data_IF_883783011632
#
_entry.id   IF_883783011632
#
_cell.length_a   1.000
_cell.length_b   1.000
_cell.length_c   1.000
_cell.angle_alpha   90.00
_cell.angle_beta   90.00
_cell.angle_gamma   90.00
#
_symmetry.space_group_name_H-M   'P 1'
#
loop_
_entity.id
_entity.type
_entity.pdbx_description
1 polymer ?
#
# COMPACT_ATOMS: atom_id res chain seq x y z
N UNK A 1 -7.35 -11.65 -0.26
CA UNK A 1 -7.97 -11.99 1.38
C UNK A 1 -9.04 -10.75 1.10
N UNK A 2 -10.01 -10.22 1.17
CA UNK A 2 -10.51 -9.26 1.66
C UNK A 2 -10.46 -9.22 3.03
N UNK A 3 -9.81 -7.55 3.84
CA UNK A 3 -9.86 -7.45 5.03
C UNK A 3 -10.92 -5.99 5.15
N UNK A 4 -11.42 -6.52 5.99
CA UNK A 4 -12.45 -5.20 6.52
C UNK A 4 -12.91 -5.23 8.11
N UNK A 5 -11.60 -5.68 9.02
CA UNK A 5 -11.28 -5.21 9.97
C UNK A 5 -10.26 -5.65 10.86
N UNK A 6 -9.87 -4.94 12.17
CA UNK A 6 -9.43 -5.66 13.25
C UNK A 6 -7.69 -4.94 12.33
N UNK A 7 -6.75 -5.03 13.33
CA UNK A 7 -5.42 -4.45 12.56
C UNK A 7 -4.29 -5.36 11.74
N UNK A 8 -4.19 -4.92 10.40
CA UNK A 8 -3.94 -6.48 9.66
C UNK A 8 -2.23 -5.96 9.71
N UNK A 9 -1.34 -6.42 9.55
CA UNK A 9 0.33 -5.70 8.91
C UNK A 9 0.23 -7.12 8.23
N UNK A 10 0.82 -6.56 6.89
CA UNK A 10 1.63 -7.57 5.85
C UNK A 10 2.84 -7.21 5.66
N UNK A 11 3.78 -8.04 5.40
CA UNK A 11 5.10 -7.38 5.14
C UNK A 11 5.16 -8.38 3.34
N UNK A 12 6.03 -7.32 2.55
CA UNK A 12 6.11 -8.19 1.15
C UNK A 12 7.75 -7.89 1.16
N UNK A 13 8.46 -9.28 0.93
CA UNK A 13 9.87 -8.85 0.01
C UNK A 13 9.88 -8.92 -1.19
N UNK A 14 10.25 -7.53 -1.68
CA UNK A 14 10.76 -7.66 -3.10
C UNK A 14 11.63 -8.55 -3.33
N UNK A 15 11.89 -9.55 -3.76
CA UNK A 15 12.39 -10.84 -4.12
C UNK A 15 13.69 -10.32 -5.62
N UNK A 16 12.85 -9.84 -6.71
CA UNK A 16 13.26 -8.99 -7.80
C UNK A 16 12.46 -8.19 -8.39
N UNK A 17 12.53 -7.08 -8.68
CA UNK A 17 12.09 -6.29 -9.48
C UNK A 17 10.29 -6.04 -9.42
N UNK A 18 10.12 -6.24 -7.93
CA UNK A 18 8.80 -5.92 -7.72
C UNK A 18 8.74 -4.00 -8.03
N UNK A 19 7.54 -3.78 -9.15
CA UNK A 19 7.10 -2.82 -9.36
C UNK A 19 6.57 -1.52 -8.47
N UNK A 20 5.40 -2.49 -7.60
CA UNK A 20 4.27 -1.49 -7.14
C UNK A 20 3.90 -2.42 -5.93
N UNK A 21 2.99 -2.03 -4.93
CA UNK A 21 2.17 -2.36 -4.23
C UNK A 21 0.80 -1.86 -3.27
N UNK A 22 -0.16 -1.86 -3.26
CA UNK A 22 -1.01 -1.11 -2.48
C UNK A 22 -2.33 -2.00 -2.49
N UNK A 23 -3.08 -1.53 -2.21
CA UNK A 23 -4.75 -1.72 -1.90
C UNK A 23 -5.60 -1.56 -3.45
N UNK A 24 -6.53 -2.06 -3.26
CA UNK A 24 -7.57 -1.99 -4.10
C UNK A 24 -9.62 -2.05 -3.36
N UNK A 25 -10.00 -0.81 -3.91
CA UNK A 25 -11.46 -1.22 -2.98
C UNK A 25 -12.19 -2.92 -3.29
N UNK A 26 -13.08 -3.25 -2.40
CA UNK A 26 -13.44 -5.18 -2.06
C UNK A 26 -14.41 -5.30 -3.65
N UNK A 27 -14.69 -4.98 -4.35
CA UNK A 27 -14.94 -4.91 -5.78
C UNK A 27 -13.66 -5.04 -6.90
N UNK A 28 -13.17 -4.84 -6.74
CA UNK A 28 -11.63 -4.88 -7.59
C UNK A 28 -11.37 -6.45 -7.53
N UNK A 29 -11.48 -7.05 -8.93
CA UNK A 29 -10.93 -8.22 -9.22
C UNK A 29 -9.67 -8.14 -10.78
N UNK A 30 -8.87 -8.78 -10.05
CA UNK A 30 -7.99 -8.84 -11.25
C UNK A 30 -7.51 -10.13 -11.93
N UNK A 31 -7.52 -10.01 -13.50
CA UNK A 31 -7.52 -11.04 -14.72
C UNK A 31 -6.14 -11.28 -14.47
N UNK A 32 -5.24 -11.98 -15.24
CA UNK A 32 -3.93 -12.37 -15.48
C UNK A 32 -3.36 -11.11 -16.91
N UNK A 33 -2.28 -10.47 -16.94
CA UNK A 33 -1.72 -9.52 -17.38
C UNK A 33 -2.37 -8.30 -17.22
N UNK A 34 -3.95 -7.90 -16.41
CA UNK A 34 -4.25 -6.79 -16.31
C UNK A 34 -3.63 -5.94 -14.97
N UNK A 35 -2.92 -4.89 -15.70
CA UNK A 35 -2.55 -4.29 -14.39
C UNK A 35 -3.11 -3.11 -13.85
N UNK A 36 -2.93 -2.95 -12.46
CA UNK A 36 -3.67 -2.23 -11.41
C UNK A 36 -4.54 -1.33 -11.72
N UNK A 37 -4.06 -0.15 -12.64
CA UNK A 37 -4.36 0.84 -13.08
C UNK A 37 -5.85 0.80 -14.12
N UNK A 38 -6.03 -0.31 -14.93
CA UNK A 38 -6.98 -0.72 -15.51
C UNK A 38 -8.30 -0.68 -15.23
N UNK A 39 -8.30 -1.17 -13.57
CA UNK A 39 -9.74 -1.18 -12.58
C UNK A 39 -10.45 0.64 -12.16
N UNK A 40 -9.18 1.21 -12.06
CA UNK A 40 -9.52 2.97 -12.09
C UNK A 40 -8.62 3.30 -11.06
N UNK A 41 -8.20 4.33 -10.77
CA UNK A 41 -7.66 5.27 -9.76
C UNK A 41 -8.09 5.64 -8.62
N UNK A 42 -9.39 5.99 -9.20
CA UNK A 42 -10.30 6.20 -7.89
C UNK A 42 -10.79 4.84 -6.91
N UNK A 43 -10.24 3.41 -7.00
CA UNK A 43 -10.57 2.63 -6.77
C UNK A 43 -9.04 1.74 -6.06
N UNK A 44 -7.90 2.29 -6.25
CA UNK A 44 -6.52 1.94 -6.06
C UNK A 44 -5.82 2.66 -4.91
N UNK A 45 -5.20 2.37 -4.13
CA UNK A 45 -4.13 3.49 -3.84
C UNK A 45 -2.83 2.76 -4.18
N UNK A 46 -1.91 3.20 -4.80
CA UNK A 46 -0.69 2.30 -5.39
C UNK A 46 0.70 3.04 -4.12
N UNK A 47 1.42 2.34 -3.94
CA UNK A 47 3.38 2.75 -3.56
C UNK A 47 4.24 2.08 -4.91
N UNK A 48 4.54 3.20 -5.22
CA UNK A 48 5.83 2.56 -6.28
C UNK A 48 6.95 2.65 -6.25
N UNK A 49 7.84 1.91 -6.38
CA UNK A 49 9.37 1.83 -6.17
C UNK A 49 10.13 2.52 -6.24
N UNK A 50 9.68 3.82 -6.64
CA UNK A 50 10.51 4.94 -6.60
C UNK A 50 10.14 5.71 -5.50
N UNK A 51 9.29 5.12 -4.54
CA UNK A 51 8.39 5.98 -3.02
C UNK A 51 7.66 6.79 -3.77
N UNK A 52 6.91 6.80 -4.96
CA UNK A 52 5.65 7.23 -4.82
C UNK A 52 4.63 6.83 -4.79
N UNK A 53 3.94 7.51 -3.81
CA UNK A 53 2.59 7.15 -3.84
C UNK A 53 1.22 7.55 -4.45
N UNK A 54 0.37 6.92 -5.08
CA UNK A 54 -1.18 7.22 -5.72
C UNK A 54 -2.24 6.78 -5.64
N UNK A 55 -3.49 8.16 -5.74
CA UNK A 55 -4.32 7.63 -5.77
C UNK A 55 -5.35 9.14 -6.59
N UNK A 56 -5.94 8.77 -7.33
CA UNK A 56 -6.41 9.94 -8.27
C UNK A 56 -5.97 11.04 -8.84
N UNK A 57 -5.39 10.72 -10.26
CA UNK A 57 -4.37 12.20 -10.54
C UNK A 57 -2.62 12.13 -10.32
N UNK A 58 -2.31 12.60 -9.40
CA UNK A 58 -0.16 12.64 -9.77
C UNK A 58 0.29 11.62 -8.72
N UNK A 59 1.54 11.44 -9.12
CA UNK A 59 2.38 10.78 -8.21
C UNK A 59 2.36 12.30 -7.09
N UNK A 60 2.73 11.84 -5.44
CA UNK A 60 3.27 12.29 -4.48
C UNK A 60 4.32 11.76 -3.75
N UNK A 61 5.50 12.37 -3.97
CA UNK A 61 6.87 12.07 -3.76
C UNK A 61 7.11 12.06 -2.12
N UNK A 62 7.86 11.32 -1.42
CA UNK A 62 8.18 11.89 -0.20
C UNK A 62 8.43 11.03 0.86
N UNK A 63 7.85 8.93 0.63
CA UNK A 63 8.06 7.82 1.00
C UNK A 63 9.71 7.34 0.10
N UNK A 64 10.26 6.49 1.18
CA UNK A 64 11.59 5.99 0.08
C UNK A 64 11.59 4.85 -0.37
N UNK A 65 11.70 4.90 -2.13
CA UNK A 65 12.29 4.22 -2.26
C UNK A 65 12.58 2.37 -1.49
N UNK A 66 12.13 1.09 -2.93
CA UNK A 66 12.48 0.17 -2.63
C UNK A 66 12.76 -0.94 -3.73
N UNK A 67 13.11 0.15 -4.20
CA UNK A 67 13.54 -0.90 -5.88
C UNK A 67 14.47 -1.88 -6.15
N UNK A 68 15.25 -1.54 -4.81
CA UNK A 68 16.42 -2.42 -4.50
C UNK A 68 15.68 -4.24 -4.01
N UNK A 69 16.52 -4.86 -4.43
CA UNK A 69 16.32 -6.02 -4.16
C UNK A 69 16.70 -6.35 -2.79
N UNK A 70 15.77 -7.05 -2.23
CA UNK A 70 15.70 -7.57 -0.43
C UNK A 70 15.09 -6.43 0.21
N UNK A 71 14.46 -5.32 -0.12
CA UNK A 71 13.52 -4.42 0.22
C UNK A 71 12.28 -5.05 0.85
N UNK A 72 12.33 -4.90 1.92
CA UNK A 72 10.53 -5.20 3.15
C UNK A 72 9.45 -4.07 2.86
N UNK A 73 8.70 -4.58 2.16
CA UNK A 73 7.69 -3.26 2.22
C UNK A 73 6.85 -4.07 3.20
N UNK A 74 6.16 -3.07 4.03
CA UNK A 74 5.11 -3.09 4.92
C UNK A 74 4.06 -2.52 4.76
N UNK A 75 2.66 -3.15 5.27
CA UNK A 75 1.33 -2.59 4.63
C UNK A 75 0.51 -2.99 6.18
N UNK A 76 0.31 -1.40 7.02
CA UNK A 76 -0.54 -1.71 8.61
C UNK A 76 -1.87 -0.88 7.63
N UNK A 77 -2.74 -1.60 7.91
CA UNK A 77 -4.13 -1.66 7.64
C UNK A 77 -4.88 -1.83 8.60
N UNK A 78 -5.14 0.18 9.17
CA UNK A 78 -6.11 -0.24 10.63
C UNK A 78 -7.18 -0.07 10.27
N UNK A 79 -8.06 -0.93 9.93
CA UNK A 79 -10.14 -0.81 10.01
C UNK A 79 -10.20 -1.12 11.12
N UNK A 80 -9.92 -0.72 12.74
CA UNK A 80 -11.12 -0.69 13.91
C UNK A 80 -10.47 1.35 13.96
N UNK A 81 -9.63 1.81 13.37
CA UNK A 81 -9.36 3.59 13.55
C UNK A 81 -10.63 3.65 12.72
N UNK A 82 -11.03 5.13 13.14
CA UNK A 82 -11.75 6.38 12.58
C UNK A 82 -10.69 7.45 12.80
N UNK A 83 -10.30 7.82 11.38
CA UNK A 83 -10.63 7.16 9.77
C UNK A 83 -9.84 6.01 10.21
N UNK A 84 -10.27 5.25 9.09
CA UNK A 84 -9.60 3.76 8.69
C UNK A 84 -8.55 4.33 8.27
N UNK A 85 -7.14 3.22 8.23
CA UNK A 85 -6.00 3.87 7.36
C UNK A 85 -5.13 2.57 6.62
N UNK A 86 -4.12 3.29 5.88
CA UNK A 86 -3.00 2.39 5.14
C UNK A 86 -1.71 2.88 5.72
N UNK A 87 -1.06 2.83 6.33
CA UNK A 87 0.41 2.98 6.15
C UNK A 87 1.64 2.15 5.66
N UNK A 88 2.87 2.32 5.09
CA UNK A 88 3.56 1.99 4.33
C UNK A 88 4.99 1.85 5.70
N UNK A 89 5.38 0.92 5.19
CA UNK A 89 6.68 0.51 6.06
C UNK A 89 7.78 0.22 4.77
N UNK A 90 9.11 0.64 5.02
CA UNK A 90 10.45 -0.03 4.12
C UNK A 90 11.39 -0.25 5.18
N UNK A 91 11.71 -1.82 5.00
CA UNK A 91 12.59 -2.29 6.14
C UNK A 91 12.58 -2.27 7.81
N UNK A 92 11.64 -2.10 7.78
CA UNK A 92 10.23 -1.91 9.28
C UNK A 92 10.55 -0.08 9.91
N UNK A 93 11.02 0.63 8.73
CA UNK A 93 10.51 2.16 8.92
C UNK A 93 9.31 2.65 8.81
N UNK A 94 8.81 3.34 9.23
CA UNK A 94 7.14 3.75 8.58
C UNK A 94 7.50 5.26 7.86
N UNK A 95 6.80 5.26 6.92
CA UNK A 95 6.65 5.99 5.74
C UNK A 95 6.10 7.23 6.36
N UNK A 96 6.58 8.47 5.89
CA UNK A 96 5.64 9.72 5.52
C UNK A 96 3.88 10.02 5.24
N UNK A 97 3.73 9.36 4.83
CA UNK A 97 3.03 9.68 4.09
C UNK A 97 2.24 8.06 3.74
N UNK A 98 0.60 8.12 4.26
CA UNK A 98 -0.21 7.48 5.25
C UNK A 98 -1.79 7.76 4.16
N UNK A 99 -2.38 6.83 3.87
CA UNK A 99 -3.78 6.99 3.92
C UNK A 99 -4.59 6.93 4.89
N UNK A 100 -5.76 7.63 4.93
CA UNK A 100 -7.04 8.03 5.59
C UNK A 100 -8.01 7.86 4.50
N UNK A 101 -9.71 7.64 5.49
CA UNK A 101 -10.68 7.10 4.88
C UNK A 101 -10.56 5.97 4.03
N UNK A 102 -9.81 5.20 3.93
CA UNK A 102 -9.76 3.88 2.80
C UNK A 102 -11.04 3.19 3.12
N UNK A 103 -11.94 2.33 2.00
CA UNK A 103 -12.85 1.46 2.41
C UNK A 103 -13.11 0.63 3.50
N UNK A 104 -14.10 0.33 3.83
CA UNK A 104 -14.55 -0.64 4.80
C UNK A 104 -14.01 -1.95 4.51
N UNK A 105 -13.57 -2.43 2.96
CA UNK A 105 -13.23 -3.27 2.94
C UNK A 105 -12.12 -3.08 1.44
N UNK A 106 -11.08 -3.69 1.39
CA UNK A 106 -9.92 -3.85 0.69
C UNK A 106 -9.20 -5.37 0.46
N UNK A 107 -8.59 -5.05 -0.59
CA UNK A 107 -7.80 -6.29 -1.21
C UNK A 107 -6.42 -5.62 -1.53
N UNK A 108 -5.47 -6.51 -0.79
CA UNK A 108 -4.32 -5.94 -1.31
C UNK A 108 -3.46 -6.41 -2.70
N UNK A 109 -2.77 -5.80 -3.01
CA UNK A 109 -2.31 -6.37 -4.71
C UNK A 109 -0.96 -6.03 -4.69
N UNK A 110 0.00 -6.56 -5.84
CA UNK A 110 1.32 -6.36 -5.88
C UNK A 110 1.60 -6.61 -7.57
N UNK A 111 2.55 -5.68 -8.10
CA UNK A 111 2.43 -5.69 -9.20
C UNK A 111 3.86 -5.67 -9.73
N UNK A 112 3.64 -6.68 -10.81
CA UNK A 112 5.61 -7.02 -11.34
C UNK A 112 5.34 -6.92 -12.99
N UNK A 113 6.39 -6.08 -13.46
CA UNK A 113 6.22 -6.11 -15.14
C UNK A 113 7.09 -7.24 -15.47
N UNK A 114 8.32 -7.21 -15.21
CA UNK A 114 9.02 -8.26 -15.67
C UNK A 114 8.89 -9.53 -15.62
N UNK A 115 9.23 -10.79 -16.62
CA UNK A 115 9.11 -11.54 -16.68
C UNK A 115 10.09 -12.69 -15.51
N UNK A 116 10.67 -12.33 -15.34
CA UNK A 116 11.72 -13.00 -14.04
C UNK A 116 11.43 -12.09 -12.62
N UNK A 117 10.52 -10.94 -12.09
CA UNK A 117 9.99 -10.51 -11.35
C UNK A 117 9.34 -11.27 -10.36
N UNK A 118 9.98 -11.07 -9.49
CA UNK A 118 9.39 -12.08 -8.05
C UNK A 118 9.29 -10.97 -6.75
N UNK A 119 8.47 -11.84 -5.99
CA UNK A 119 8.36 -11.37 -4.52
C UNK A 119 7.39 -12.07 -3.42
N UNK A 120 7.53 -12.32 -2.49
CA UNK A 120 6.96 -13.23 -1.13
C UNK A 120 6.53 -12.51 -0.33
N UNK A 121 5.38 -13.07 0.16
CA UNK A 121 5.09 -12.76 1.15
C UNK A 121 5.20 -13.32 2.44
N UNK A 122 6.12 -12.55 3.32
CA UNK A 122 6.63 -12.68 4.71
C UNK A 122 6.22 -12.64 5.84
N UNK A 123 5.36 -12.01 5.77
CA UNK A 123 3.84 -11.64 7.28
C UNK A 123 2.74 -11.29 6.70
N UNK A 124 2.06 -12.05 7.26
CA UNK A 124 0.39 -11.53 7.42
C UNK A 124 -0.22 -11.85 8.94
N UNK A 125 -0.31 -10.92 9.35
CA UNK A 125 -0.90 -10.64 10.78
C UNK A 125 -1.90 -10.06 11.39
N UNK A 126 -2.88 -10.52 12.29
CA UNK A 126 -3.41 -9.60 12.97
C UNK A 126 -2.75 -8.90 14.15
N UNK A 127 -2.85 -7.79 14.59
CA UNK A 127 -1.67 -6.79 15.95
C UNK A 127 -3.23 -6.31 16.62
N UNK A 128 -2.63 -6.72 18.17
CA UNK A 128 -3.49 -6.28 18.98
C UNK A 128 -3.77 -4.40 19.44
N UNK A 129 -2.51 -3.97 18.58
CA UNK A 129 -2.40 -2.76 18.70
C UNK A 129 -1.57 -2.16 17.28
N UNK A 130 -1.66 -1.06 16.92
CA UNK A 130 -1.06 -0.41 15.99
C UNK A 130 0.12 -0.23 15.80
N UNK A 131 1.16 -0.58 15.14
CA UNK A 131 2.67 -0.49 14.96
C UNK A 131 2.99 1.01 14.31
N UNK A 132 2.30 1.76 13.47
CA UNK A 132 2.02 3.19 13.15
C UNK A 132 1.59 4.28 14.53
N UNK A 133 2.80 4.94 14.02
CA UNK A 133 2.75 6.22 15.17
C UNK A 133 2.53 7.53 14.50
N UNK A 134 2.64 7.62 12.95
CA UNK A 134 2.21 9.12 12.03
C UNK A 134 2.71 10.05 13.27
N UNK A 135 3.87 10.33 13.10
CA UNK A 135 4.93 11.47 13.42
C UNK A 135 4.93 12.79 13.49
N UNK A 136 6.08 13.26 14.01
CA UNK A 136 6.17 14.67 13.29
C UNK A 136 6.76 14.52 11.39
N UNK A 137 5.79 15.52 10.99
CA UNK A 137 6.39 15.31 9.56
C UNK A 137 5.45 14.35 8.99
N UNK A 138 4.63 13.58 9.17
CA UNK A 138 4.09 12.53 8.57
C UNK A 138 2.54 13.56 7.96
N UNK A 139 2.09 12.57 7.06
CA UNK A 139 1.21 13.32 6.07
C UNK A 139 -0.04 12.53 5.79
N UNK A 140 -1.01 12.42 6.05
CA UNK A 140 -2.34 12.12 6.12
C UNK A 140 -2.64 12.49 4.27
N UNK A 141 -3.00 11.44 3.49
CA UNK A 141 -3.63 11.23 2.20
C UNK A 141 -5.45 10.85 2.18
N UNK A 142 -6.17 11.59 1.80
CA UNK A 142 -7.88 11.19 2.10
C UNK A 142 -7.90 10.19 0.53
N UNK A 143 -8.50 9.12 0.82
CA UNK A 143 -8.97 8.20 -0.47
C UNK A 143 -9.84 8.73 -0.57
N UNK A 144 -10.29 8.57 -2.04
CA UNK A 144 -11.67 9.23 -3.27
C UNK A 144 -11.36 10.89 -3.18
N UNK A 145 -10.21 11.43 -3.17
CA UNK A 145 -9.43 13.23 -2.99
C UNK A 145 -8.42 12.95 -4.07
N UNK A 146 -8.48 13.54 -5.49
CA UNK A 146 -7.14 13.51 -5.72
C UNK A 146 -6.26 14.48 -5.22
N UNK A 147 -5.36 14.35 -5.02
CA UNK A 147 -4.27 14.39 -3.91
C UNK A 147 -3.17 16.02 -4.65
N UNK A 148 -3.01 16.79 -3.87
CA UNK A 148 -2.50 17.91 -4.40
C UNK A 148 -0.88 18.17 -3.66
N UNK A 149 -0.06 19.02 -4.47
CA UNK A 149 1.27 19.32 -3.95
C UNK A 149 0.96 20.69 -2.57
#
# INVERSE_FOLDING_TARGET
PVINKGIVKLEVLNVEDLYAVGIADESVRYGRNEPPQIKGWDKIVEYHCDGGIRHIGIYFKGNSEFSTDGSRIGMELNMDSKPHSLTFFINDEEQPNFIINIPNAVRIWCHTLQKSASFKFTKFEFLSTPTARHGEGSRAWEYGKQWKK
#
